data_IF_589905457635
#
_entry.id   IF_589905457635
#
_cell.length_a   1.000
_cell.length_b   1.000
_cell.length_c   1.000
_cell.angle_alpha   90.00
_cell.angle_beta   90.00
_cell.angle_gamma   90.00
#
_symmetry.space_group_name_H-M   'P 1'
#
loop_
_entity.id
_entity.type
_entity.pdbx_description
1 polymer ?
#
# COMPACT_ATOMS: atom_id res chain seq x y z
N UNK A 1 -12.54 47.71 4.38
CA UNK A 1 -11.61 46.85 5.71
C UNK A 1 -11.94 45.09 5.31
N UNK A 2 -11.09 44.68 5.17
CA UNK A 2 -10.64 43.40 5.17
C UNK A 2 -10.74 43.07 6.57
N UNK A 3 -12.05 42.48 6.83
CA UNK A 3 -12.11 42.52 8.86
C UNK A 3 -10.93 41.13 8.79
N UNK A 4 -9.49 41.56 9.63
CA UNK A 4 -8.56 40.82 10.08
C UNK A 4 -9.02 39.66 11.08
N UNK A 5 -9.75 39.39 11.71
CA UNK A 5 -10.12 38.45 12.79
C UNK A 5 -11.15 38.00 11.96
N UNK A 6 -11.08 36.58 12.80
CA UNK A 6 -12.03 35.63 13.07
C UNK A 6 -13.66 36.24 14.35
N UNK A 7 -14.41 35.35 13.97
CA UNK A 7 -15.45 35.41 15.12
C UNK A 7 -15.14 34.14 15.84
N UNK A 8 -15.91 34.03 16.79
CA UNK A 8 -15.70 32.83 17.92
C UNK A 8 -16.45 31.88 17.19
N UNK A 9 -17.42 31.95 16.38
CA UNK A 9 -17.98 30.66 15.68
C UNK A 9 -17.35 30.22 14.43
N UNK A 10 -16.47 31.42 13.66
CA UNK A 10 -15.85 30.68 12.80
C UNK A 10 -14.57 30.02 12.91
N UNK A 11 -13.96 30.33 14.12
CA UNK A 11 -12.65 29.47 14.91
C UNK A 11 -13.51 28.28 15.61
N UNK A 12 -14.35 27.83 16.08
CA UNK A 12 -14.91 26.93 16.27
C UNK A 12 -15.24 25.87 15.20
N UNK A 13 -15.89 26.13 14.07
CA UNK A 13 -15.97 25.62 12.85
C UNK A 13 -14.43 25.55 12.13
N UNK A 14 -13.78 26.30 12.16
CA UNK A 14 -12.54 25.82 11.61
C UNK A 14 -11.40 24.91 12.27
N UNK A 15 -11.69 25.11 13.65
CA UNK A 15 -10.73 24.17 14.25
C UNK A 15 -11.98 23.14 15.02
N UNK A 16 -12.78 23.04 14.71
CA UNK A 16 -13.60 21.80 14.56
C UNK A 16 -13.62 21.53 16.39
N UNK A 17 -13.69 22.59 17.01
CA UNK A 17 -14.01 22.60 18.58
C UNK A 17 -15.15 23.23 19.11
N UNK A 18 -15.55 22.58 20.27
CA UNK A 18 -16.48 23.25 21.29
C UNK A 18 -16.29 24.81 21.54
N UNK A 19 -16.98 25.46 22.15
CA UNK A 19 -17.26 26.95 22.21
C UNK A 19 -16.55 27.04 23.82
N UNK A 20 -16.58 26.02 24.45
CA UNK A 20 -15.87 25.92 25.60
C UNK A 20 -14.13 25.21 25.70
N UNK A 21 -13.98 24.20 24.94
CA UNK A 21 -12.79 24.64 24.29
C UNK A 21 -11.68 25.56 23.83
N UNK A 22 -12.52 26.19 23.23
CA UNK A 22 -11.49 27.24 21.97
C UNK A 22 -11.47 28.31 22.97
N UNK A 23 -13.12 28.84 24.21
CA UNK A 23 -12.25 30.10 25.59
C UNK A 23 -11.05 29.34 26.28
N UNK A 24 -11.27 28.25 26.60
CA UNK A 24 -10.36 27.88 27.78
C UNK A 24 -8.81 27.53 27.26
N UNK A 25 -8.62 27.08 25.80
CA UNK A 25 -7.67 27.19 24.86
C UNK A 25 -7.12 28.63 24.43
N UNK A 26 -7.76 29.90 24.09
CA UNK A 26 -7.27 31.06 24.30
C UNK A 26 -6.67 31.64 25.39
N UNK A 27 -7.43 31.43 26.58
CA UNK A 27 -7.07 31.62 27.77
C UNK A 27 -5.58 30.90 28.07
N UNK A 28 -5.61 29.96 27.81
CA UNK A 28 -3.70 29.47 27.94
C UNK A 28 -3.29 29.94 27.12
N UNK A 29 -3.48 30.75 26.11
CA UNK A 29 -2.50 30.81 25.05
C UNK A 29 -2.23 30.29 23.81
N UNK A 30 -2.61 29.18 23.69
CA UNK A 30 -2.74 27.72 22.47
C UNK A 30 -3.68 28.14 21.54
N UNK A 31 -4.59 28.78 21.62
CA UNK A 31 -5.37 29.27 20.70
C UNK A 31 -4.86 31.14 20.59
N UNK A 32 -4.22 31.67 19.66
CA UNK A 32 -4.24 33.21 19.30
C UNK A 32 -5.45 34.02 19.71
N UNK A 33 -5.63 34.87 20.68
CA UNK A 33 -6.67 35.17 20.73
C UNK A 33 -6.35 36.54 21.59
N UNK A 34 -7.16 38.12 21.11
CA UNK A 34 -6.48 39.39 21.59
C UNK A 34 -7.96 40.40 22.11
N UNK A 35 -7.73 40.79 23.03
CA UNK A 35 -8.95 41.34 23.54
C UNK A 35 -8.68 42.66 23.39
N UNK A 36 -9.25 43.45 22.92
CA UNK A 36 -9.37 44.81 22.51
C UNK A 36 -9.14 45.55 23.72
N UNK A 37 -8.70 46.56 23.51
CA UNK A 37 -7.73 47.77 24.92
C UNK A 37 -8.90 48.38 25.14
N UNK A 38 -9.22 48.44 26.85
CA UNK A 38 -10.23 48.86 27.30
C UNK A 38 -11.29 47.93 27.68
N UNK A 39 -11.66 46.54 26.95
CA UNK A 39 -12.46 45.80 26.95
C UNK A 39 -12.49 44.51 28.01
N UNK A 40 -12.95 44.55 29.44
CA UNK A 40 -12.89 42.89 29.83
C UNK A 40 -13.69 41.72 29.12
N UNK A 41 -13.94 41.80 27.96
CA UNK A 41 -14.88 41.02 27.39
C UNK A 41 -14.70 40.87 25.75
N UNK A 42 -14.91 39.72 25.24
CA UNK A 42 -15.06 39.96 23.70
C UNK A 42 -13.97 39.52 23.11
N UNK A 43 -13.19 38.41 22.97
CA UNK A 43 -11.86 37.99 22.32
C UNK A 43 -11.93 37.87 21.06
N UNK A 44 -11.02 38.57 20.29
CA UNK A 44 -10.64 38.61 18.52
C UNK A 44 -9.75 37.60 18.15
N UNK A 45 -9.66 37.16 17.09
CA UNK A 45 -9.06 35.92 16.80
C UNK A 45 -7.97 36.15 15.76
N UNK A 46 -7.11 36.35 15.12
CA UNK A 46 -6.27 37.54 13.60
C UNK A 46 -6.33 35.85 13.09
N UNK A 47 -6.73 35.96 11.74
CA UNK A 47 -6.57 35.27 10.75
C UNK A 47 -5.74 34.74 10.41
N UNK A 48 -4.75 35.28 10.61
CA UNK A 48 -3.46 34.62 9.80
C UNK A 48 -3.22 33.68 10.76
N UNK A 49 -2.78 34.20 12.02
CA UNK A 49 -2.18 33.30 13.35
C UNK A 49 -3.25 31.94 13.37
N UNK A 50 -5.00 31.91 13.07
CA UNK A 50 -5.41 31.06 13.48
C UNK A 50 -5.23 30.17 12.10
N UNK A 51 -5.07 30.81 10.72
CA UNK A 51 -4.51 29.86 9.79
C UNK A 51 -3.29 29.55 9.38
N UNK A 52 -2.61 29.91 10.28
CA UNK A 52 -1.29 29.19 10.57
C UNK A 52 -1.10 27.95 11.10
N UNK A 53 -1.91 27.59 12.57
CA UNK A 53 -2.55 26.92 13.61
C UNK A 53 -3.10 26.17 13.09
N UNK A 54 -3.60 26.29 12.10
CA UNK A 54 -4.34 25.28 11.44
C UNK A 54 -3.69 24.66 10.51
N UNK A 55 -2.54 25.04 9.46
CA UNK A 55 -1.96 24.63 8.52
C UNK A 55 -0.85 23.84 9.69
N UNK A 56 -0.45 24.06 10.78
CA UNK A 56 0.21 23.51 11.36
C UNK A 56 -0.45 21.88 11.90
N UNK A 57 -1.33 21.98 12.45
CA UNK A 57 -2.46 20.52 12.70
C UNK A 57 -2.62 20.13 11.49
N UNK A 58 -2.78 20.24 10.13
CA UNK A 58 -2.85 19.70 9.64
C UNK A 58 -1.79 18.30 9.28
N UNK A 59 -0.23 19.37 8.98
CA UNK A 59 0.94 18.97 8.89
C UNK A 59 0.95 17.79 9.95
N UNK A 60 0.55 18.43 10.97
CA UNK A 60 1.04 17.28 11.98
C UNK A 60 0.08 15.89 12.20
N UNK A 61 -0.99 16.39 11.65
CA UNK A 61 -2.04 15.09 11.57
C UNK A 61 -1.52 14.29 9.79
N UNK A 62 -1.09 14.89 8.94
CA UNK A 62 -0.51 14.16 7.66
C UNK A 62 0.48 13.79 8.23
N UNK A 63 1.58 13.98 8.76
CA UNK A 63 2.41 13.30 9.74
C UNK A 63 2.48 11.95 10.12
N UNK A 64 1.20 12.13 11.45
CA UNK A 64 0.57 10.93 11.79
C UNK A 64 0.37 9.79 11.53
N UNK A 65 -0.26 10.23 9.87
CA UNK A 65 -0.89 9.49 9.11
C UNK A 65 0.58 8.87 8.21
N UNK A 66 1.04 9.52 8.08
CA UNK A 66 2.01 8.96 7.42
C UNK A 66 3.11 7.56 8.59
N UNK A 67 2.99 8.26 9.47
CA UNK A 67 3.78 7.08 10.79
C UNK A 67 2.72 6.26 10.82
N UNK A 68 1.38 6.09 10.96
CA UNK A 68 0.71 5.08 10.58
C UNK A 68 0.43 3.76 9.71
N UNK A 69 1.06 4.32 8.56
CA UNK A 69 1.03 3.21 7.15
C UNK A 69 2.58 2.82 6.93
N UNK A 70 3.26 1.76 7.27
CA UNK A 70 4.37 1.16 7.41
C UNK A 70 4.21 -0.10 6.10
N UNK A 71 4.77 0.00 5.52
CA UNK A 71 5.31 -1.32 4.28
C UNK A 71 7.11 -1.75 4.50
N UNK A 72 7.05 -2.86 5.03
CA UNK A 72 8.28 -3.93 5.45
C UNK A 72 7.85 -5.14 5.13
N UNK A 73 9.36 -5.52 4.83
CA UNK A 73 9.10 -7.11 5.22
C UNK A 73 8.48 -7.94 6.17
N UNK A 74 7.76 -8.48 5.57
CA UNK A 74 6.45 -9.79 6.85
C UNK A 74 7.17 -10.27 7.82
N UNK A 75 6.71 -10.42 8.90
CA UNK A 75 7.53 -11.20 10.11
C UNK A 75 6.47 -12.19 10.02
N UNK A 76 7.17 -12.99 10.76
CA UNK A 76 5.76 -14.32 11.06
C UNK A 76 4.47 -14.21 11.41
N UNK A 77 4.24 -13.46 12.39
CA UNK A 77 2.88 -13.07 12.68
C UNK A 77 2.17 -12.23 11.25
N UNK A 78 2.96 -11.67 10.53
CA UNK A 78 2.00 -10.85 9.37
C UNK A 78 2.10 -11.71 8.43
N UNK A 79 2.91 -12.88 7.97
CA UNK A 79 2.61 -14.39 7.35
C UNK A 79 1.59 -14.97 7.63
N UNK A 80 1.04 -14.74 9.22
CA UNK A 80 -0.37 -15.96 9.89
C UNK A 80 -1.58 -15.13 9.65
N UNK A 81 -1.69 -13.20 9.38
CA UNK A 81 -2.15 -12.64 9.15
C UNK A 81 -2.93 -12.29 7.70
N UNK A 82 -1.67 -12.56 6.68
CA UNK A 82 -1.93 -13.28 5.09
C UNK A 82 -2.73 -14.39 5.04
N UNK A 83 -2.10 -15.28 5.26
CA UNK A 83 -3.50 -16.49 5.71
C UNK A 83 -4.58 -16.13 6.10
N UNK A 84 -4.44 -15.72 7.08
CA UNK A 84 -6.27 -15.19 7.08
C UNK A 84 -6.60 -14.53 6.22
N UNK A 85 -6.26 -13.36 5.57
CA UNK A 85 -7.22 -12.34 4.39
C UNK A 85 -7.06 -13.34 3.35
N UNK A 86 -5.98 -13.98 3.07
CA UNK A 86 -6.32 -14.99 1.37
C UNK A 86 -7.30 -15.83 1.74
N UNK A 87 -7.54 -16.18 3.17
CA UNK A 87 -8.85 -17.17 3.54
C UNK A 87 -9.93 -16.60 3.00
N UNK A 88 -10.21 -15.44 3.76
CA UNK A 88 -11.15 -14.80 3.57
C UNK A 88 -12.02 -14.45 2.31
N UNK A 89 -11.03 -14.07 1.28
CA UNK A 89 -10.45 -13.86 0.18
C UNK A 89 -10.98 -14.67 -1.34
N UNK A 90 -9.91 -15.94 -0.91
CA UNK A 90 -10.02 -16.79 -2.27
C UNK A 90 -10.57 -18.36 -1.56
N UNK A 91 -10.79 -18.42 -0.25
CA UNK A 91 -11.55 -19.69 0.37
C UNK A 91 -10.09 -20.49 0.94
N UNK A 92 -10.71 -21.48 1.80
CA UNK A 92 -9.51 -22.81 2.09
C UNK A 92 -8.87 -23.18 0.82
N UNK A 93 -9.63 -24.04 -0.45
CA UNK A 93 -8.85 -24.40 -1.18
C UNK A 93 -7.65 -23.58 -1.93
N UNK A 94 -7.71 -22.25 -2.41
CA UNK A 94 -6.84 -21.41 -3.01
C UNK A 94 -5.78 -20.82 -1.98
N UNK A 95 -5.69 -21.17 -0.95
CA UNK A 95 -4.70 -20.44 -0.18
C UNK A 95 -3.20 -21.40 -0.10
N UNK A 96 -2.53 -20.47 0.27
CA UNK A 96 -1.41 -21.77 0.32
C UNK A 96 -1.21 -21.40 1.98
N UNK A 97 -1.11 -22.67 2.23
CA UNK A 97 -0.54 -23.02 4.21
C UNK A 97 0.07 -22.08 4.63
N UNK A 98 -0.01 -21.62 5.99
CA UNK A 98 0.64 -20.66 7.07
C UNK A 98 2.41 -21.76 6.72
N UNK A 99 1.98 -23.27 7.14
CA UNK A 99 3.74 -24.01 7.12
C UNK A 99 4.41 -23.75 5.95
N UNK A 100 3.64 -23.71 4.62
CA UNK A 100 4.60 -23.21 3.96
C UNK A 100 4.84 -22.14 3.50
N UNK A 101 4.17 -20.94 3.86
CA UNK A 101 4.61 -19.92 3.79
C UNK A 101 6.27 -19.80 4.50
N UNK A 102 6.32 -20.34 5.65
CA UNK A 102 7.38 -20.55 6.88
C UNK A 102 8.45 -21.36 6.13
N UNK A 103 8.22 -21.98 5.30
CA UNK A 103 9.30 -22.96 4.51
C UNK A 103 9.94 -22.42 3.47
N UNK A 104 8.81 -21.76 2.58
CA UNK A 104 9.80 -20.61 2.02
C UNK A 104 10.60 -19.47 2.10
N UNK A 105 9.73 -18.96 3.31
CA UNK A 105 10.53 -18.04 3.96
C UNK A 105 12.09 -18.65 4.62
N UNK A 106 12.18 -19.34 4.69
CA UNK A 106 13.18 -20.25 5.02
C UNK A 106 14.76 -20.55 3.84
N UNK A 107 13.81 -20.49 2.76
CA UNK A 107 14.63 -20.27 1.46
C UNK A 107 15.09 -19.21 1.30
N UNK A 108 14.17 -17.94 1.27
CA UNK A 108 13.91 -16.32 1.09
C UNK A 108 13.66 -16.15 1.59
N UNK A 109 13.64 -15.16 2.85
CA UNK A 109 12.98 -14.30 3.44
C UNK A 109 12.29 -13.36 3.21
N UNK A 110 13.29 -12.58 1.91
CA UNK A 110 12.74 -10.74 1.33
C UNK A 110 11.60 -11.26 0.47
N UNK A 111 10.91 -11.97 0.10
CA UNK A 111 9.84 -12.48 -1.03
C UNK A 111 8.34 -11.73 -0.61
N UNK A 112 8.57 -11.65 1.28
CA UNK A 112 7.18 -11.24 0.96
C UNK A 112 6.99 -9.80 1.89
N UNK A 113 6.41 -9.04 1.92
CA UNK A 113 5.98 -7.49 1.90
C UNK A 113 4.57 -7.25 2.35
N UNK A 114 4.32 -6.63 3.94
CA UNK A 114 3.51 -6.40 4.45
C UNK A 114 2.98 -4.91 4.61
N UNK A 115 2.23 -4.12 4.39
CA UNK A 115 1.40 -2.60 4.79
C UNK A 115 0.62 -3.14 5.92
N UNK A 116 1.23 -2.22 6.66
CA UNK A 116 0.57 -2.42 8.26
C UNK A 116 -0.47 -1.15 8.40
N UNK A 117 -1.24 -1.05 8.61
CA UNK A 117 -1.98 0.78 9.24
C UNK A 117 -1.95 0.17 10.84
N UNK A 118 -1.34 1.15 11.84
CA UNK A 118 -0.99 0.85 13.39
C UNK A 118 -0.61 -0.68 13.75
N UNK A 119 0.45 -1.33 13.24
CA UNK A 119 0.81 -2.54 13.45
C UNK A 119 0.05 -3.70 12.85
N UNK A 120 -1.15 -3.40 12.29
CA UNK A 120 -2.07 -4.60 11.62
C UNK A 120 -1.97 -4.57 10.28
N UNK A 121 -1.46 -5.71 9.71
CA UNK A 121 -1.44 -6.03 8.22
C UNK A 121 -3.13 -5.42 7.80
N UNK A 122 -2.97 -4.86 6.69
CA UNK A 122 -4.20 -4.08 5.98
C UNK A 122 -4.31 -4.64 4.51
N UNK A 123 -2.74 -4.96 3.82
CA UNK A 123 -2.47 -5.88 2.59
C UNK A 123 -1.22 -6.20 2.69
N UNK A 124 -0.99 -7.44 1.57
CA UNK A 124 0.50 -7.68 1.46
C UNK A 124 0.38 -8.20 -0.02
N UNK A 125 2.14 -8.01 -0.12
CA UNK A 125 2.77 -8.48 -1.78
C UNK A 125 3.53 -9.72 -1.57
N UNK A 126 3.22 -10.56 -2.57
CA UNK A 126 4.93 -11.35 -2.91
C UNK A 126 5.11 -11.51 -3.65
N UNK A 127 6.84 -11.50 -4.31
CA UNK A 127 7.33 -11.51 -5.55
C UNK A 127 8.29 -12.37 -5.32
N UNK A 128 8.10 -13.96 -5.89
CA UNK A 128 9.17 -14.47 -5.51
C UNK A 128 10.26 -14.77 -6.80
N UNK A 129 11.32 -15.41 -6.39
CA UNK A 129 12.64 -15.32 -7.61
C UNK A 129 12.41 -16.56 -7.81
N UNK A 130 11.67 -17.10 -8.66
CA UNK A 130 11.30 -18.95 -9.18
C UNK A 130 12.43 -19.36 -10.41
N UNK A 131 12.40 -20.82 -10.65
CA UNK A 131 12.94 -21.26 -11.88
C UNK A 131 11.73 -21.16 -13.09
N UNK A 132 11.99 -20.40 -13.78
CA UNK A 132 11.30 -20.01 -15.27
C UNK A 132 10.18 -21.15 -15.52
N UNK A 133 10.44 -22.34 -15.40
CA UNK A 133 10.30 -23.95 -15.64
C UNK A 133 8.54 -24.36 -14.61
N UNK A 134 9.08 -23.59 -13.53
CA UNK A 134 7.54 -23.51 -12.42
C UNK A 134 7.09 -22.64 -12.68
N UNK A 135 7.37 -21.37 -12.82
CA UNK A 135 6.44 -20.18 -13.08
C UNK A 135 5.89 -20.65 -14.51
N UNK A 136 5.75 -21.03 -15.55
CA UNK A 136 5.34 -21.63 -17.01
C UNK A 136 4.51 -22.46 -16.53
N UNK A 137 4.23 -23.69 -14.86
CA UNK A 137 3.58 -24.53 -14.42
C UNK A 137 2.47 -23.59 -13.80
N UNK A 138 2.58 -22.69 -13.20
CA UNK A 138 1.54 -22.28 -12.51
C UNK A 138 0.79 -21.44 -13.86
N UNK A 139 1.20 -20.76 -14.38
CA UNK A 139 0.36 -19.58 -15.71
C UNK A 139 -0.73 -20.35 -16.27
N UNK A 140 -0.03 -21.73 -16.51
CA UNK A 140 -0.95 -23.12 -17.08
C UNK A 140 -1.81 -23.69 -16.63
N UNK A 141 -1.45 -23.46 -15.19
CA UNK A 141 -2.53 -24.24 -13.83
C UNK A 141 -2.06 -25.84 -13.79
N UNK A 142 -0.96 -26.48 -14.07
CA UNK A 142 -0.68 -27.52 -13.72
C UNK A 142 -0.22 -27.82 -12.59
N UNK A 143 0.12 -26.71 -11.85
CA UNK A 143 0.45 -26.87 -10.16
C UNK A 143 -0.18 -25.50 -9.71
N UNK A 144 -0.66 -25.44 -8.77
CA UNK A 144 -0.88 -24.68 -7.69
C UNK A 144 0.21 -23.82 -6.68
N UNK A 145 0.13 -22.52 -6.45
CA UNK A 145 1.09 -22.08 -5.87
C UNK A 145 1.38 -22.93 -4.78
N UNK A 146 0.81 -23.67 -3.68
CA UNK A 146 0.92 -25.08 -2.52
C UNK A 146 1.96 -25.63 -2.90
N UNK A 147 2.35 -25.75 -4.12
CA UNK A 147 2.75 -27.22 -5.17
C UNK A 147 4.35 -26.80 -5.09
N UNK A 148 4.80 -25.33 -5.03
CA UNK A 148 5.66 -24.77 -5.85
C UNK A 148 7.12 -25.27 -4.68
N UNK A 149 7.91 -26.38 -5.72
CA UNK A 149 8.82 -26.88 -4.71
C UNK A 149 10.18 -26.01 -3.96
N UNK A 150 10.40 -26.33 -2.52
CA UNK A 150 11.65 -25.27 -2.31
C UNK A 150 12.61 -25.01 -3.33
N UNK A 151 13.18 -26.16 -4.01
CA UNK A 151 14.11 -26.50 -4.77
C UNK A 151 14.02 -25.22 -6.09
N UNK A 152 12.98 -24.75 -6.14
CA UNK A 152 12.68 -24.00 -7.71
C UNK A 152 12.75 -22.46 -6.37
N UNK A 153 12.86 -21.63 -5.64
CA UNK A 153 12.89 -20.91 -4.93
C UNK A 153 14.65 -20.61 -5.46
N UNK A 154 14.63 -19.43 -5.78
CA UNK A 154 15.48 -18.26 -6.13
C UNK A 154 16.10 -17.91 -4.77
N UNK A 155 17.75 -17.57 -4.65
CA UNK A 155 18.09 -16.25 -4.31
C UNK A 155 17.94 -14.98 -4.97
N UNK A 156 17.83 -13.58 -4.58
CA UNK A 156 17.87 -12.65 -4.98
C UNK A 156 19.18 -12.35 -5.95
N UNK A 157 20.48 -12.62 -5.19
CA UNK A 157 21.52 -12.46 -5.89
C UNK A 157 21.93 -13.56 -6.25
N UNK A 158 21.35 -14.75 -7.13
CA UNK A 158 21.25 -15.30 -8.44
C UNK A 158 20.92 -14.59 -9.53
N UNK A 159 22.06 -14.97 -10.17
CA UNK A 159 21.87 -14.30 -12.32
C UNK A 159 20.53 -15.17 -12.65
N UNK A 160 20.27 -14.08 -13.78
CA UNK A 160 18.83 -14.37 -14.44
C UNK A 160 17.63 -14.59 -14.00
N UNK A 161 17.69 -13.83 -12.83
CA UNK A 161 16.40 -14.18 -12.17
C UNK A 161 14.86 -14.15 -13.02
N UNK A 162 14.17 -14.85 -12.87
CA UNK A 162 12.35 -14.49 -13.43
C UNK A 162 11.58 -14.26 -11.89
N UNK A 163 10.72 -13.65 -11.88
CA UNK A 163 9.99 -12.65 -10.80
C UNK A 163 8.35 -13.21 -10.82
N UNK A 164 8.02 -13.96 -9.73
CA UNK A 164 6.37 -14.22 -9.82
C UNK A 164 6.00 -13.50 -9.29
N UNK A 165 4.72 -13.03 -9.64
CA UNK A 165 4.28 -12.11 -8.61
C UNK A 165 2.84 -13.12 -8.18
N UNK A 166 2.95 -13.33 -7.26
CA UNK A 166 2.25 -14.20 -6.28
C UNK A 166 0.99 -13.87 -5.72
N UNK A 167 1.14 -12.30 -5.45
CA UNK A 167 0.23 -11.61 -4.46
C UNK A 167 0.30 -10.47 -4.52
N UNK A 168 -0.64 -9.49 -5.01
CA UNK A 168 -0.51 -7.73 -4.55
C UNK A 168 -2.43 -8.19 -4.19
N UNK A 169 -2.29 -8.20 -2.40
CA UNK A 169 -3.67 -8.16 -1.58
C UNK A 169 -3.84 -7.35 -1.02
N UNK A 170 -5.54 -7.13 -0.47
CA UNK A 170 -5.91 -5.65 0.16
C UNK A 170 -6.75 -6.73 1.19
N UNK A 171 -6.75 -6.78 2.62
CA UNK A 171 -7.51 -6.99 3.16
C UNK A 171 -9.48 -5.59 3.47
N UNK A 172 -10.31 -6.50 3.10
CA UNK A 172 -11.59 -6.16 2.65
C UNK A 172 -12.11 -5.29 4.20
N UNK A 173 -12.20 -4.14 4.20
CA UNK A 173 -12.92 -3.00 5.18
C UNK A 173 -14.15 -3.56 5.54
N UNK A 174 -15.13 -3.76 4.57
CA UNK A 174 -16.66 -3.42 4.43
C UNK A 174 -16.53 -1.92 3.99
N UNK A 175 -15.73 -0.94 3.35
CA UNK A 175 -15.64 0.25 3.18
C UNK A 175 -15.09 0.00 1.89
N UNK A 176 -15.80 0.48 0.43
CA UNK A 176 -14.81 0.36 -1.01
C UNK A 176 -14.23 1.65 -0.62
N UNK A 177 -14.31 2.46 -0.53
CA UNK A 177 -13.64 3.72 -0.58
C UNK A 177 -12.44 3.36 -0.04
N UNK A 178 -12.63 2.99 1.19
CA UNK A 178 -11.33 2.73 1.98
C UNK A 178 -10.53 1.76 0.92
N UNK A 179 -11.13 0.75 0.99
CA UNK A 179 -10.25 -0.40 0.59
C UNK A 179 -9.62 -0.08 -1.06
N UNK A 180 -10.07 0.55 -1.85
CA UNK A 180 -9.58 1.21 -2.78
C UNK A 180 -8.21 2.24 -2.49
N UNK A 181 -8.67 3.18 -1.29
CA UNK A 181 -7.05 3.94 -1.02
C UNK A 181 -6.65 3.07 -0.56
N UNK A 182 -6.67 2.12 -0.08
CA UNK A 182 -5.53 1.37 0.92
C UNK A 182 -4.95 0.67 -0.19
N UNK A 183 -5.88 -0.33 -1.85
CA UNK A 183 -5.18 -0.58 -2.56
C UNK A 183 -4.23 0.16 -3.75
N UNK A 184 -4.64 1.63 -3.47
CA UNK A 184 -4.34 2.23 -4.25
C UNK A 184 -2.09 2.63 -3.38
N UNK A 185 -2.20 3.13 -2.11
CA UNK A 185 -1.13 2.95 -1.45
C UNK A 185 -0.83 1.74 -1.90
N UNK A 186 -0.99 0.53 -1.38
CA UNK A 186 -0.33 -0.83 -1.35
C UNK A 186 0.57 -0.95 -3.10
N UNK A 187 -0.42 -0.58 -3.89
CA UNK A 187 0.36 -1.05 -5.35
C UNK A 187 1.39 -0.29 -5.52
N UNK A 188 1.34 1.26 -5.22
CA UNK A 188 2.37 2.08 -5.43
C UNK A 188 3.95 1.74 -4.27
N UNK A 189 3.70 1.05 -3.22
CA UNK A 189 4.81 0.58 -2.26
C UNK A 189 5.43 -0.58 -2.99
N UNK A 190 4.29 -1.50 -3.49
CA UNK A 190 4.56 -2.54 -4.27
C UNK A 190 5.49 -2.62 -5.45
N UNK A 191 4.89 -1.67 -6.51
CA UNK A 191 6.04 -1.14 -7.57
C UNK A 191 7.47 -0.39 -7.42
N UNK A 192 7.17 0.18 -6.38
CA UNK A 192 8.84 0.91 -5.96
C UNK A 192 9.61 -0.13 -5.19
N UNK A 193 9.27 -1.14 -4.41
CA UNK A 193 9.82 -2.38 -4.18
C UNK A 193 10.37 -3.13 -5.16
N UNK A 194 9.91 -3.31 -6.31
CA UNK A 194 9.63 -4.45 -7.84
C UNK A 194 10.87 -3.32 -8.51
N UNK A 195 10.65 -1.90 -8.32
CA UNK A 195 11.77 -1.22 -9.33
C UNK A 195 12.95 -1.37 -8.51
N UNK A 196 13.04 -1.47 -7.25
CA UNK A 196 14.54 -1.67 -6.37
C UNK A 196 15.19 -2.45 -6.54
N UNK A 197 14.01 -3.64 -6.47
CA UNK A 197 15.12 -5.46 -7.06
C UNK A 197 15.36 -5.03 -8.63
N UNK A 198 14.53 -4.48 -9.30
CA UNK A 198 14.77 -4.63 -10.85
C UNK A 198 16.07 -3.91 -11.31
N UNK A 199 16.55 -2.50 -10.48
CA UNK A 199 17.93 -1.80 -10.46
C UNK A 199 19.22 -2.43 -9.78
N UNK A 200 18.70 -2.99 -8.95
CA UNK A 200 19.68 -3.90 -8.13
C UNK A 200 20.61 -5.10 -8.40
N UNK A 201 19.42 -5.48 -8.97
CA UNK A 201 19.42 -7.03 -9.56
C UNK A 201 19.18 -7.69 -10.82
N UNK A 202 20.10 -8.99 -11.29
CA UNK A 202 19.79 -9.23 -12.50
C UNK A 202 18.37 -9.48 -12.95
N UNK A 203 17.15 -9.47 -12.64
CA UNK A 203 15.67 -9.92 -13.31
C UNK A 203 15.77 -9.91 -14.74
N UNK A 204 15.57 -10.97 -15.28
CA UNK A 204 15.21 -11.07 -17.13
C UNK A 204 14.41 -10.97 -17.23
N UNK A 205 12.88 -11.94 -16.51
CA UNK A 205 11.72 -11.70 -16.20
C UNK A 205 10.55 -11.47 -15.49
N UNK A 206 9.85 -10.87 -15.89
CA UNK A 206 8.71 -10.47 -14.49
C UNK A 206 7.14 -11.16 -15.04
N UNK A 207 6.53 -12.10 -14.58
CA UNK A 207 5.51 -12.86 -14.63
C UNK A 207 4.49 -12.39 -13.36
N UNK A 208 3.34 -12.94 -13.78
CA UNK A 208 2.12 -12.86 -12.73
C UNK A 208 0.76 -13.56 -13.60
N UNK A 209 0.02 -14.08 -12.10
CA UNK A 209 -1.55 -14.13 -12.84
C UNK A 209 -2.38 -13.10 -12.07
N UNK A 210 -3.08 -12.97 -13.02
CA UNK A 210 -4.71 -11.96 -12.60
C UNK A 210 -5.92 -13.22 -12.81
N UNK A 211 -6.24 -13.33 -11.61
CA UNK A 211 -6.96 -14.00 -11.40
C UNK A 211 -8.24 -13.49 -10.70
N UNK A 212 -8.41 -11.75 -10.75
CA UNK A 212 -9.28 -10.89 -10.79
C UNK A 212 -9.69 -9.64 -11.59
N UNK A 213 -10.65 -9.36 -12.15
CA UNK A 213 -10.69 -8.47 -13.36
C UNK A 213 -9.75 -7.11 -12.32
N UNK A 214 -9.39 -6.95 -11.33
CA UNK A 214 -8.44 -6.00 -10.82
C UNK A 214 -7.28 -6.39 -11.27
N UNK A 215 -6.79 -7.26 -10.96
CA UNK A 215 -5.64 -8.07 -11.13
C UNK A 215 -5.26 -8.06 -12.88
N UNK A 216 -5.96 -8.24 -13.32
CA UNK A 216 -5.87 -8.45 -15.04
C UNK A 216 -5.99 -6.79 -15.70
N UNK A 217 -6.13 -5.61 -14.85
CA UNK A 217 -6.37 -4.45 -15.69
C UNK A 217 -4.99 -3.47 -14.88
N UNK A 218 -4.66 -4.76 -13.65
CA UNK A 218 -3.19 -4.14 -13.41
C UNK A 218 -2.25 -4.19 -13.58
N UNK A 219 -1.93 -5.79 -14.45
CA UNK A 219 -0.92 -6.24 -15.53
C UNK A 219 -0.88 -5.22 -16.67
N UNK A 220 -2.14 -5.42 -17.05
CA UNK A 220 -1.91 -4.80 -18.59
C UNK A 220 -1.57 -2.64 -18.42
N UNK A 221 -2.19 -2.54 -17.29
CA UNK A 221 -1.80 -0.85 -17.23
C UNK A 221 -0.49 -0.92 -16.60
N UNK A 222 0.37 -1.88 -16.12
CA UNK A 222 1.62 -2.04 -15.68
C UNK A 222 2.53 -2.50 -17.29
N UNK A 223 2.21 -2.51 -18.25
CA UNK A 223 2.50 -2.93 -19.80
C UNK A 223 2.92 -4.32 -19.79
N UNK A 224 2.20 -5.53 -18.86
CA UNK A 224 2.53 -6.35 -18.99
C UNK A 224 1.93 -7.36 -20.35
N UNK A 225 2.20 -8.28 -21.16
CA UNK A 225 1.91 -8.95 -22.47
C UNK A 225 1.20 -9.97 -21.58
N UNK A 226 -0.49 -10.54 -21.49
CA UNK A 226 -0.99 -11.78 -21.70
C UNK A 226 -0.60 -13.06 -22.56
N UNK A 227 -0.23 -14.03 -21.96
CA UNK A 227 0.50 -15.13 -22.62
C UNK A 227 -0.51 -16.88 -22.59
N UNK A 228 -1.05 -15.96 -21.66
CA UNK A 228 -2.30 -17.66 -21.31
C UNK A 228 -3.50 -17.32 -20.82
N UNK A 229 -4.53 -17.63 -21.25
CA UNK A 229 -6.05 -17.50 -21.16
C UNK A 229 -6.83 -18.45 -20.85
N UNK A 230 -7.22 -18.64 -19.61
CA UNK A 230 -7.83 -20.31 -19.03
C UNK A 230 -9.41 -19.58 -18.61
N UNK A 231 -10.16 -20.49 -18.23
CA UNK A 231 -11.10 -20.93 -18.27
C UNK A 231 -12.06 -18.87 -18.39
N UNK A 232 -12.28 -19.28 -19.84
CA UNK A 232 -12.91 -18.18 -20.55
C UNK A 232 -12.42 -17.03 -20.10
N UNK A 233 -11.50 -16.92 -20.02
CA UNK A 233 -10.57 -15.48 -19.54
C UNK A 233 -10.49 -15.05 -17.93
N UNK A 234 -10.96 -15.66 -16.96
CA UNK A 234 -11.08 -15.81 -15.58
C UNK A 234 -10.37 -15.75 -15.14
N UNK A 235 -8.91 -16.63 -15.48
CA UNK A 235 -7.23 -16.66 -15.07
C UNK A 235 -6.58 -15.98 -16.39
N UNK A 236 -5.89 -15.47 -16.40
CA UNK A 236 -4.63 -15.05 -17.30
C UNK A 236 -3.31 -14.95 -16.61
N UNK A 237 -2.40 -15.44 -17.47
CA UNK A 237 -1.08 -15.14 -17.01
C UNK A 237 -0.25 -14.21 -18.34
N UNK A 238 0.58 -13.28 -17.28
CA UNK A 238 1.17 -12.43 -17.84
C UNK A 238 2.54 -11.87 -17.65
N UNK A 239 3.38 -11.24 -18.66
CA UNK A 239 4.72 -11.80 -18.69
C UNK A 239 5.43 -10.07 -19.23
N UNK A 240 6.45 -9.88 -18.55
CA UNK A 240 7.34 -8.72 -19.54
C UNK A 240 8.48 -9.23 -19.83
N UNK A 241 8.59 -9.12 -20.92
CA UNK A 241 10.36 -9.72 -21.48
C UNK A 241 10.44 -8.62 -21.77
N UNK A 242 12.48 -8.43 -21.47
CA UNK A 242 13.42 -7.54 -21.29
C UNK A 242 13.24 -6.52 -20.26
N UNK A 243 14.50 -6.56 -19.47
CA UNK A 243 15.16 -5.69 -18.07
C UNK A 243 15.22 -5.02 -18.17
N UNK A 244 14.76 -4.18 -19.55
CA UNK A 244 15.11 -2.74 -19.29
C UNK A 244 13.69 -2.10 -19.36
N UNK A 245 12.33 -3.08 -20.01
CA UNK A 245 11.04 -2.46 -19.87
C UNK A 245 10.29 -2.48 -18.79
N UNK A 246 10.87 -3.41 -17.29
CA UNK A 246 9.82 -2.85 -16.37
C UNK A 246 10.54 -1.34 -15.69
N UNK A 247 11.43 -1.15 -15.51
CA UNK A 247 12.07 0.01 -15.11
C UNK A 247 11.36 1.24 -15.84
N UNK A 248 11.52 1.35 -16.55
CA UNK A 248 10.48 1.99 -17.98
C UNK A 248 9.13 2.47 -17.36
N UNK A 249 8.14 1.04 -17.56
CA UNK A 249 6.74 0.96 -17.70
C UNK A 249 6.39 1.15 -15.77
N UNK A 250 6.90 0.69 -14.77
CA UNK A 250 6.38 0.74 -13.87
C UNK A 250 6.85 2.21 -13.05
N UNK A 251 7.98 2.98 -13.92
CA UNK A 251 8.13 4.28 -13.55
C UNK A 251 7.34 5.63 -13.64
N UNK A 252 6.59 5.33 -14.96
CA UNK A 252 5.90 5.63 -15.95
C UNK A 252 4.52 5.14 -14.92
N UNK A 253 3.97 4.06 -14.32
CA UNK A 253 2.43 3.84 -13.88
C UNK A 253 3.09 4.51 -12.61
N UNK A 254 3.60 4.73 -11.56
CA UNK A 254 3.77 5.68 -10.69
C UNK A 254 3.89 7.18 -10.69
N UNK A 255 4.61 8.00 -12.03
CA UNK A 255 4.20 8.94 -12.54
C UNK A 255 2.67 9.33 -12.38
N UNK A 256 2.10 8.28 -13.07
CA UNK A 256 0.40 8.74 -13.25
C UNK A 256 -0.60 8.18 -11.69
N UNK A 257 0.31 7.75 -10.77
CA UNK A 257 -0.24 7.80 -9.32
C UNK A 257 -0.14 8.78 -8.51
N UNK A 258 0.72 10.03 -8.81
CA UNK A 258 0.97 11.41 -8.20
C UNK A 258 0.13 12.32 -8.59
#
# INVERSE_FOLDING_TARGET
MIDQYYTLDEVMKKLNKSRSTVLREAKSGQIPSEIEEGKKKGRRYPKQAIDALIAIQQEKERDKKVDRLIFSSSTLNDLWAEVTIGRILYGEDDIVPYKRLLEWREVNDEMFMSLKEDGRVIAYSSLMPLEENVIHLLLEDKIRERDIPLTAIKQWTDPEISVYTASITVRPSGNSLKDRERGRIHIRHTIKWALSLDRQLDIKNWYGIGATAEGQRLFERLGFTEIVSLYDGKRKGYYIEDVKKPVKLFSQFLKRME
#
